data_IF_590011688028
#
_entry.id   IF_590011688028
#
_cell.length_a   1.000
_cell.length_b   1.000
_cell.length_c   1.000
_cell.angle_alpha   90.00
_cell.angle_beta   90.00
_cell.angle_gamma   90.00
#
_symmetry.space_group_name_H-M   'P 1'
#
loop_
_entity.id
_entity.type
_entity.pdbx_description
1 polymer ?
#
# COMPACT_ATOMS: atom_id res chain seq x y z
N UNK A 1 -19.89 -74.57 4.10
CA UNK A 1 -18.46 -73.28 3.82
C UNK A 1 -19.63 -72.01 3.48
N UNK A 2 -19.34 -71.11 4.45
CA UNK A 2 -19.82 -69.60 4.03
C UNK A 2 -19.01 -68.99 3.53
N UNK A 3 -19.59 -68.48 2.34
CA UNK A 3 -18.76 -67.83 1.28
C UNK A 3 -18.53 -66.08 2.02
N UNK A 4 -17.59 -65.60 2.32
CA UNK A 4 -17.35 -64.05 2.74
C UNK A 4 -17.27 -63.09 1.06
N UNK A 5 -18.78 -62.36 1.27
CA UNK A 5 -17.81 -61.59 -0.16
C UNK A 5 -17.25 -60.15 1.04
N UNK A 6 -15.79 -60.17 0.01
CA UNK A 6 -15.16 -58.54 0.24
C UNK A 6 -15.74 -57.81 -0.38
N UNK A 7 -16.45 -57.19 0.33
CA UNK A 7 -16.46 -55.70 -0.46
C UNK A 7 -15.29 -54.65 -0.38
N UNK A 8 -14.99 -54.40 -1.38
CA UNK A 8 -13.97 -53.55 -2.04
C UNK A 8 -13.95 -52.26 -1.81
N UNK A 9 -14.43 -51.27 -1.14
CA UNK A 9 -14.27 -49.90 -1.37
C UNK A 9 -13.49 -48.91 -1.70
N UNK A 10 -14.07 -48.73 -3.07
CA UNK A 10 -12.94 -48.03 -4.39
C UNK A 10 -12.84 -46.73 -3.76
N UNK A 11 -11.92 -46.41 -2.67
CA UNK A 11 -12.21 -44.98 -2.69
C UNK A 11 -11.53 -43.85 -3.46
N UNK A 12 -12.50 -43.43 -4.23
CA UNK A 12 -12.50 -42.12 -5.62
C UNK A 12 -11.68 -41.02 -4.77
N UNK A 13 -10.37 -41.11 -4.76
CA UNK A 13 -9.84 -39.44 -4.41
C UNK A 13 -9.98 -38.56 -5.47
N UNK A 14 -10.75 -37.85 -5.52
CA UNK A 14 -10.90 -36.73 -6.74
C UNK A 14 -9.44 -35.34 -6.38
N UNK A 15 -8.29 -36.28 -6.46
CA UNK A 15 -7.38 -35.39 -6.72
C UNK A 15 -7.59 -33.91 -7.99
N UNK A 16 -8.16 -33.21 -7.75
CA UNK A 16 -8.00 -31.99 -8.17
C UNK A 16 -7.00 -30.60 -8.18
N UNK A 17 -6.63 -31.21 -9.71
CA UNK A 17 -5.13 -30.31 -10.13
C UNK A 17 -5.67 -29.32 -10.30
N UNK A 18 -5.42 -28.22 -9.46
CA UNK A 18 -5.64 -26.61 -9.62
C UNK A 18 -4.43 -26.29 -10.12
N UNK A 19 -3.98 -26.21 -11.39
CA UNK A 19 -2.91 -25.72 -11.77
C UNK A 19 -3.07 -24.34 -11.90
N UNK A 20 -2.17 -23.34 -11.63
CA UNK A 20 -2.23 -21.78 -11.96
C UNK A 20 -2.30 -21.38 -13.07
N UNK A 21 -2.47 -20.79 -13.75
CA UNK A 21 -2.91 -19.88 -15.58
C UNK A 21 -2.56 -18.76 -15.77
N UNK A 22 -2.25 -18.19 -16.61
CA UNK A 22 -2.12 -17.04 -17.21
C UNK A 22 -2.86 -16.98 -18.58
N UNK A 23 -3.37 -15.42 -18.03
CA UNK A 23 -4.26 -14.91 -19.38
C UNK A 23 -2.94 -13.51 -19.76
N UNK A 24 -2.75 -13.98 -21.13
CA UNK A 24 -1.90 -12.81 -21.77
C UNK A 24 -2.12 -11.95 -22.39
N UNK A 25 -2.25 -10.84 -22.42
CA UNK A 25 -2.39 -9.96 -23.49
C UNK A 25 -1.32 -9.57 -24.02
N UNK A 26 -0.89 -9.83 -25.36
CA UNK A 26 0.67 -9.25 -25.98
C UNK A 26 0.69 -7.98 -26.27
N UNK A 27 2.24 -7.64 -26.95
CA UNK A 27 2.29 -6.14 -27.05
C UNK A 27 1.35 -5.89 -28.74
N UNK A 28 0.89 -4.85 -28.22
CA UNK A 28 0.27 -4.28 -29.28
C UNK A 28 -0.90 -4.86 -29.64
N UNK A 29 -1.63 -5.06 -28.69
CA UNK A 29 -3.19 -6.21 -28.41
C UNK A 29 -4.05 -5.38 -27.99
N UNK A 30 -5.19 -5.08 -28.28
CA UNK A 30 -6.16 -4.32 -27.75
C UNK A 30 -7.55 -5.46 -27.06
N UNK A 31 -7.90 -5.60 -25.60
CA UNK A 31 -8.38 -6.79 -25.06
C UNK A 31 -9.46 -5.38 -24.31
N UNK A 32 -10.87 -5.58 -24.96
CA UNK A 32 -11.86 -4.57 -23.95
C UNK A 32 -13.14 -5.31 -24.73
N UNK A 33 -14.22 -4.22 -23.66
CA UNK A 33 -15.58 -4.84 -23.76
C UNK A 33 -16.49 -3.26 -24.09
N UNK A 34 -17.28 -3.06 -24.82
CA UNK A 34 -18.03 -1.79 -24.63
C UNK A 34 -19.45 -2.03 -24.34
N UNK A 35 -19.52 -3.72 -24.48
CA UNK A 35 -21.35 -3.85 -23.88
C UNK A 35 -20.91 -4.89 -22.48
N UNK A 36 -22.05 -5.75 -21.89
CA UNK A 36 -22.07 -6.37 -20.58
C UNK A 36 -21.07 -7.62 -20.61
N UNK A 37 -19.94 -7.63 -20.84
CA UNK A 37 -18.68 -8.85 -20.69
C UNK A 37 -18.79 -9.14 -19.28
N UNK A 38 -18.85 -10.37 -19.08
CA UNK A 38 -18.43 -10.78 -18.09
C UNK A 38 -17.30 -12.09 -18.04
N UNK A 39 -16.45 -11.87 -17.66
CA UNK A 39 -14.83 -12.80 -17.33
C UNK A 39 -14.92 -13.15 -16.06
N UNK A 40 -14.97 -14.58 -16.03
CA UNK A 40 -14.75 -15.47 -14.40
C UNK A 40 -13.44 -16.17 -14.92
N UNK A 41 -12.76 -15.88 -13.56
CA UNK A 41 -11.24 -16.91 -13.57
C UNK A 41 -10.33 -17.68 -12.50
N UNK A 42 -10.61 -18.54 -12.29
CA UNK A 42 -9.79 -19.23 -11.36
C UNK A 42 -8.00 -19.57 -11.09
N UNK A 43 -7.21 -19.30 -10.51
CA UNK A 43 -5.90 -19.26 -10.38
C UNK A 43 -5.25 -18.71 -11.53
N UNK A 44 -5.32 -17.93 -11.46
CA UNK A 44 -5.24 -16.93 -13.20
C UNK A 44 -4.14 -15.50 -13.11
N UNK A 45 -3.20 -15.35 -13.47
CA UNK A 45 -2.25 -14.15 -13.35
C UNK A 45 -3.05 -13.83 -14.44
N UNK A 46 -3.19 -12.44 -14.09
CA UNK A 46 -3.27 -11.06 -15.66
C UNK A 46 -2.00 -10.71 -15.98
N UNK A 47 -1.88 -10.69 -17.27
CA UNK A 47 -0.08 -10.04 -17.82
C UNK A 47 -0.68 -9.54 -18.92
N UNK A 48 -0.73 -8.23 -19.30
CA UNK A 48 -0.93 -7.16 -19.68
C UNK A 48 0.23 -6.65 -20.14
N UNK A 49 0.28 -7.31 -21.43
CA UNK A 49 1.89 -6.07 -22.28
C UNK A 49 0.96 -5.25 -23.13
N UNK A 50 0.42 -5.63 -23.48
CA UNK A 50 -0.69 -4.13 -24.68
C UNK A 50 -1.44 -2.89 -24.48
N UNK A 51 -3.25 -3.56 -24.62
CA UNK A 51 -3.99 -2.74 -23.33
C UNK A 51 -5.33 -3.32 -23.27
N UNK A 52 -5.79 -3.29 -22.17
CA UNK A 52 -6.82 -3.77 -21.59
C UNK A 52 -7.93 -2.62 -21.04
N UNK A 53 -9.18 -2.94 -21.98
CA UNK A 53 -10.03 -1.42 -21.47
C UNK A 53 -11.41 -2.28 -21.56
N UNK A 54 -11.51 -2.83 -20.56
CA UNK A 54 -13.42 -3.10 -19.92
C UNK A 54 -13.81 -1.61 -20.00
N UNK A 55 -15.49 -1.11 -20.61
CA UNK A 55 -15.81 -0.29 -20.34
C UNK A 55 -17.31 -0.31 -19.99
N UNK A 56 -17.32 -1.36 -20.07
CA UNK A 56 -18.91 -2.46 -19.64
C UNK A 56 -18.49 -3.61 -18.95
N UNK A 57 -19.27 -4.49 -18.20
CA UNK A 57 -19.51 -6.01 -17.81
C UNK A 57 -18.73 -5.79 -16.49
N UNK A 58 -18.15 -6.97 -16.48
CA UNK A 58 -17.25 -7.17 -14.85
C UNK A 58 -16.43 -8.29 -15.17
N UNK A 59 -15.15 -8.11 -14.46
CA UNK A 59 -14.64 -9.18 -14.39
C UNK A 59 -14.37 -10.21 -12.71
N UNK A 60 -14.20 -10.93 -12.50
CA UNK A 60 -14.57 -12.15 -11.51
C UNK A 60 -13.31 -12.92 -11.45
N UNK A 61 -12.63 -12.71 -10.35
CA UNK A 61 -11.13 -13.30 -10.11
C UNK A 61 -11.09 -13.87 -8.94
N UNK A 62 -11.07 -15.70 -8.86
CA UNK A 62 -11.01 -15.86 -7.71
C UNK A 62 -10.11 -16.94 -7.35
N UNK A 63 -9.82 -17.36 -6.40
CA UNK A 63 -8.06 -18.67 -6.27
C UNK A 63 -8.16 -19.07 -4.80
N UNK A 64 -6.63 -19.84 -4.56
CA UNK A 64 -6.53 -20.16 -3.58
C UNK A 64 -4.75 -20.30 -3.55
N UNK A 65 -4.15 -19.38 -4.42
CA UNK A 65 -3.00 -18.75 -4.71
C UNK A 65 -2.56 -17.74 -4.94
N UNK A 66 -1.54 -17.42 -4.78
CA UNK A 66 -0.89 -15.79 -4.63
C UNK A 66 -1.08 -15.28 -6.14
N UNK A 67 -1.86 -14.39 -6.84
CA UNK A 67 -2.40 -14.05 -7.72
C UNK A 67 -2.22 -12.59 -8.54
N UNK A 68 -1.21 -12.59 -10.02
CA UNK A 68 -0.45 -11.24 -10.09
C UNK A 68 -1.77 -10.33 -11.08
N UNK A 69 -2.09 -9.13 -10.78
CA UNK A 69 -2.56 -8.25 -12.26
C UNK A 69 -1.37 -7.42 -12.30
N UNK A 70 -0.89 -7.43 -13.58
CA UNK A 70 0.16 -6.73 -13.89
C UNK A 70 0.97 -6.73 -15.56
N UNK A 71 2.29 -6.50 -15.80
CA UNK A 71 2.75 -6.35 -16.91
C UNK A 71 2.72 -4.91 -17.57
N UNK A 72 3.18 -4.61 -17.97
CA UNK A 72 3.60 -3.16 -18.67
C UNK A 72 2.54 -2.58 -18.90
N UNK A 73 1.47 -3.11 -19.76
CA UNK A 73 0.22 -2.51 -20.19
C UNK A 73 -1.01 -1.62 -19.63
N UNK A 74 -1.33 -0.30 -19.66
CA UNK A 74 -2.44 0.15 -18.93
C UNK A 74 -3.83 -0.99 -18.97
N UNK A 75 -3.88 -0.94 -17.99
CA UNK A 75 -5.12 -2.18 -17.32
C UNK A 75 -6.27 -1.08 -16.59
N UNK A 76 -7.67 -1.40 -17.91
CA UNK A 76 -8.56 -0.76 -17.26
C UNK A 76 -10.08 -1.77 -17.01
N UNK A 77 -10.59 -1.96 -15.93
CA UNK A 77 -11.81 -2.63 -15.58
C UNK A 77 -13.11 -1.67 -15.44
N UNK A 78 -14.55 -2.31 -15.88
CA UNK A 78 -14.83 -1.45 -15.42
C UNK A 78 -16.17 -1.80 -14.18
N UNK A 79 -16.04 -2.78 -14.00
CA UNK A 79 -16.15 -4.07 -12.34
C UNK A 79 -15.03 -4.92 -12.18
N UNK A 80 -14.52 -5.04 -11.39
CA UNK A 80 -13.85 -5.77 -10.68
C UNK A 80 -13.82 -6.41 -9.39
N UNK A 81 -13.96 -8.06 -9.22
CA UNK A 81 -14.28 -8.82 -8.03
C UNK A 81 -13.36 -9.70 -7.61
N UNK A 82 -13.11 -9.61 -6.56
CA UNK A 82 -11.39 -10.70 -6.20
C UNK A 82 -12.22 -11.35 -5.04
N UNK A 83 -12.32 -12.60 -4.81
CA UNK A 83 -12.07 -13.56 -3.85
C UNK A 83 -11.29 -14.64 -3.93
N UNK A 84 -9.81 -14.38 -2.91
CA UNK A 84 -8.93 -15.04 -3.04
C UNK A 84 -9.31 -16.02 -1.15
N UNK A 85 -9.09 -17.07 -1.55
CA UNK A 85 -9.65 -17.99 0.22
C UNK A 85 -8.86 -18.46 0.94
N UNK A 86 -7.15 -17.74 0.26
CA UNK A 86 -5.94 -18.61 1.03
C UNK A 86 -4.54 -17.02 0.99
N UNK A 87 -4.67 -16.35 0.17
CA UNK A 87 -3.62 -15.88 -0.54
C UNK A 87 -3.99 -14.49 -0.79
N UNK A 88 -3.13 -13.53 -1.47
CA UNK A 88 -3.60 -11.96 -1.56
C UNK A 88 -3.98 -12.02 -3.26
N UNK A 89 -4.21 -11.16 -4.11
CA UNK A 89 -4.15 -10.76 -5.26
C UNK A 89 -3.10 -9.82 -5.08
N UNK A 90 -2.13 -9.28 -5.72
CA UNK A 90 -1.24 -8.74 -5.69
C UNK A 90 -0.61 -8.04 -7.32
N UNK A 91 -0.43 -6.42 -7.14
CA UNK A 91 -0.33 -5.75 -8.34
C UNK A 91 1.09 -5.73 -8.84
N UNK A 92 1.22 -5.20 -9.97
CA UNK A 92 2.70 -5.14 -11.25
C UNK A 92 2.64 -4.36 -11.78
N UNK A 93 1.28 -3.32 -11.86
CA UNK A 93 1.47 -1.67 -12.84
C UNK A 93 -0.27 -1.51 -12.10
N UNK A 94 -0.05 -0.47 -12.39
CA UNK A 94 -1.52 0.42 -12.05
C UNK A 94 -2.36 -0.06 -12.51
N UNK A 95 -3.62 -0.01 -11.79
CA UNK A 95 -5.00 -0.32 -12.25
C UNK A 95 -5.78 0.60 -12.41
N UNK A 96 -6.47 0.36 -13.18
CA UNK A 96 -8.28 1.40 -12.66
C UNK A 96 -9.28 0.32 -12.69
N UNK A 97 -10.45 0.74 -11.40
CA UNK A 97 -11.67 0.29 -12.05
C UNK A 97 -12.62 1.15 -11.97
N UNK A 98 -13.46 1.68 -12.85
CA UNK A 98 -13.90 2.45 -13.22
C UNK A 98 -15.47 2.32 -12.44
N UNK A 99 -15.98 1.52 -11.67
CA UNK A 99 -17.74 1.20 -10.97
C UNK A 99 -17.73 0.67 -9.74
N UNK A 100 -17.16 -0.34 -9.82
CA UNK A 100 -17.35 -0.64 -8.71
C UNK A 100 -15.85 -1.78 -8.79
N UNK A 101 -14.99 -1.27 -7.15
CA UNK A 101 -14.29 -2.84 -6.94
C UNK A 101 -15.12 -3.57 -5.67
N UNK A 102 -15.01 -4.66 -5.79
CA UNK A 102 -15.50 -5.97 -4.56
C UNK A 102 -15.08 -6.94 -4.40
N UNK A 103 -14.38 -6.55 -3.03
CA UNK A 103 -13.86 -7.35 -2.34
C UNK A 103 -14.69 -8.30 -1.51
N UNK A 104 -14.55 -9.90 -1.82
CA UNK A 104 -15.51 -10.63 -1.31
C UNK A 104 -14.67 -11.90 -0.46
N UNK A 105 -13.61 -11.29 -0.18
CA UNK A 105 -12.57 -12.57 0.37
C UNK A 105 -11.15 -12.57 -0.05
N UNK A 106 -9.68 -12.17 0.83
CA UNK A 106 -8.64 -12.46 0.65
C UNK A 106 -8.13 -10.91 0.66
N UNK A 107 -6.64 -11.05 0.47
CA UNK A 107 -6.25 -9.11 1.01
C UNK A 107 -5.61 -8.91 -0.74
N UNK A 108 -6.14 -7.79 -1.18
CA UNK A 108 -5.23 -7.38 -2.11
C UNK A 108 -4.57 -6.55 -2.00
N UNK A 109 -3.01 -6.48 -2.14
CA UNK A 109 -2.19 -5.89 -2.27
C UNK A 109 -1.88 -4.91 -3.25
N UNK A 110 -1.63 -3.69 -3.12
CA UNK A 110 -1.51 -3.39 -3.81
C UNK A 110 0.29 -3.05 -4.31
N UNK A 111 0.94 -3.49 -3.89
CA UNK A 111 2.49 -3.49 -4.35
C UNK A 111 3.17 -1.98 -3.88
N UNK A 112 3.66 -1.45 -5.36
CA UNK A 112 4.03 -0.01 -5.41
C UNK A 112 3.14 0.42 -6.64
N UNK A 113 1.95 0.05 -7.12
CA UNK A 113 1.40 0.32 -8.01
C UNK A 113 -0.42 1.17 -7.42
N UNK A 114 -0.68 1.82 -7.82
CA UNK A 114 -1.82 2.81 -7.85
C UNK A 114 -3.11 2.12 -8.56
N UNK A 115 -4.35 2.07 -7.29
CA UNK A 115 -5.33 1.89 -8.04
C UNK A 115 -6.31 2.70 -7.93
N UNK A 116 -6.44 3.39 -9.24
CA UNK A 116 -7.59 4.27 -9.84
C UNK A 116 -8.76 3.73 -9.89
N UNK A 117 -9.65 4.64 -8.69
CA UNK A 117 -11.37 4.49 -8.85
C UNK A 117 -12.00 5.65 -9.93
N UNK A 118 -13.07 5.36 -10.72
CA UNK A 118 -13.43 6.19 -11.74
C UNK A 118 -13.83 7.00 -11.35
N UNK A 119 -14.20 8.34 -11.89
CA UNK A 119 -14.51 9.37 -11.27
C UNK A 119 -16.20 9.48 -10.71
N UNK A 120 -16.96 8.98 -11.45
CA UNK A 120 -18.30 9.23 -11.19
C UNK A 120 -18.65 8.24 -10.42
N UNK A 121 -18.58 6.91 -10.52
CA UNK A 121 -18.86 5.74 -9.95
C UNK A 121 -18.16 5.15 -8.90
N UNK A 122 -16.91 5.29 -9.69
CA UNK A 122 -15.78 4.41 -9.04
C UNK A 122 -15.61 4.08 -7.30
N UNK A 123 -15.89 3.28 -6.86
CA UNK A 123 -16.31 2.58 -5.22
C UNK A 123 -15.42 1.43 -5.05
N UNK A 124 -15.30 1.03 -3.83
CA UNK A 124 -15.06 0.03 -3.11
C UNK A 124 -15.83 -0.41 -2.56
N UNK A 125 -16.21 -1.55 -2.49
CA UNK A 125 -17.55 -2.49 -1.66
C UNK A 125 -16.90 -3.92 -1.00
N UNK A 126 -17.78 -3.90 0.14
CA UNK A 126 -17.46 -5.39 0.55
C UNK A 126 -15.95 -5.63 1.74
N UNK A 127 -15.74 -4.72 1.77
CA UNK A 127 -14.58 -4.80 2.79
C UNK A 127 -14.70 -5.15 3.96
N UNK A 128 -13.55 -6.17 4.93
CA UNK A 128 -14.25 -6.64 6.23
C UNK A 128 -12.08 -7.39 6.18
N UNK A 129 -12.76 -7.92 8.13
CA UNK A 129 -11.86 -8.47 8.52
C UNK A 129 -10.81 -9.77 7.79
N UNK A 130 -11.32 -10.05 6.61
CA UNK A 130 -10.92 -11.54 6.01
C UNK A 130 -11.24 -11.07 4.28
N UNK A 131 -11.21 -9.53 3.85
CA UNK A 131 -10.93 -9.16 2.95
C UNK A 131 -11.34 -7.71 2.00
N UNK A 132 -9.76 -7.33 2.01
CA UNK A 132 -9.14 -5.62 2.65
C UNK A 132 -8.09 -5.76 1.75
N UNK A 133 -8.12 -4.18 1.49
CA UNK A 133 -6.66 -3.68 0.34
C UNK A 133 -5.74 -3.60 1.45
N UNK A 134 -4.78 -3.51 1.27
CA UNK A 134 -3.35 -3.13 1.62
C UNK A 134 -2.23 -3.11 0.43
N UNK A 135 -1.32 -2.23 1.23
CA UNK A 135 0.02 -2.26 0.43
C UNK A 135 1.14 -3.19 1.13
N UNK A 136 2.39 -3.93 0.44
CA UNK A 136 3.72 -3.86 0.92
C UNK A 136 4.48 -2.69 0.78
N UNK A 137 4.73 -2.25 -0.58
CA UNK A 137 5.20 -0.98 -0.99
C UNK A 137 4.88 0.65 -0.85
N UNK A 138 4.52 1.38 -1.94
CA UNK A 138 3.94 2.84 -1.64
C UNK A 138 2.50 2.62 -2.45
N UNK A 139 1.88 1.68 -2.93
CA UNK A 139 0.67 1.36 -3.81
C UNK A 139 -0.34 2.14 -3.02
N UNK A 140 -1.07 3.12 -3.76
CA UNK A 140 -2.43 4.00 -3.17
C UNK A 140 -3.76 3.73 -3.90
N UNK A 141 -4.38 3.64 -3.16
CA UNK A 141 -5.83 3.72 -4.05
C UNK A 141 -6.67 5.28 -4.05
N UNK A 142 -6.45 5.79 -5.19
CA UNK A 142 -6.32 7.19 -5.68
C UNK A 142 -8.21 7.49 -6.31
N UNK A 143 -9.15 8.38 -5.72
CA UNK A 143 -9.84 8.83 -6.13
C UNK A 143 -10.16 10.06 -6.58
N UNK A 144 -10.24 10.63 -7.73
CA UNK A 144 -10.73 11.82 -7.65
C UNK A 144 -11.95 12.21 -8.02
N UNK A 145 -12.52 13.12 -7.68
CA UNK A 145 -13.94 13.55 -7.21
C UNK A 145 -14.19 14.95 -7.08
N UNK A 146 -15.23 15.36 -7.40
CA UNK A 146 -15.28 16.92 -7.66
C UNK A 146 -16.26 17.08 -6.06
N UNK A 147 -15.25 18.14 -5.14
CA UNK A 147 -15.74 18.53 -3.75
C UNK A 147 -16.69 19.43 -3.87
N UNK A 148 -17.38 19.57 -3.85
CA UNK A 148 -18.59 21.44 -3.13
C UNK A 148 -19.55 20.84 -1.92
N UNK A 149 -19.16 21.81 -1.02
CA UNK A 149 -19.65 21.27 0.24
C UNK A 149 -20.38 19.82 0.76
N UNK A 150 -18.96 19.18 0.98
CA UNK A 150 -19.70 17.86 1.07
C UNK A 150 -20.17 17.79 2.68
N UNK A 151 -20.73 16.89 2.68
CA UNK A 151 -21.50 16.16 3.91
C UNK A 151 -21.87 15.18 3.95
N UNK A 152 -21.17 14.20 5.13
CA UNK A 152 -20.75 12.98 5.72
C UNK A 152 -20.40 12.37 4.22
N UNK A 153 -19.54 12.76 3.30
CA UNK A 153 -19.24 12.11 1.93
C UNK A 153 -17.81 11.18 2.36
N UNK A 154 -18.41 10.21 2.18
CA UNK A 154 -17.03 9.07 2.13
C UNK A 154 -16.97 8.60 0.21
N UNK A 155 -15.89 9.79 -0.27
CA UNK A 155 -15.99 9.27 -1.76
C UNK A 155 -15.25 8.37 -1.97
N UNK A 156 -16.18 7.32 -2.82
CA UNK A 156 -15.85 6.47 -3.47
C UNK A 156 -15.47 5.12 -1.86
N UNK A 157 -16.46 5.51 -0.64
CA UNK A 157 -16.27 4.16 0.12
C UNK A 157 -14.47 4.00 0.30
N UNK A 158 -13.81 4.87 0.55
CA UNK A 158 -12.80 4.72 1.11
C UNK A 158 -12.76 4.78 2.50
N UNK A 159 -13.24 5.11 3.23
CA UNK A 159 -13.46 4.89 4.86
C UNK A 159 -12.78 6.39 5.71
N UNK A 160 -12.56 7.57 4.60
CA UNK A 160 -13.03 9.31 4.78
C UNK A 160 -13.72 9.82 4.71
N UNK A 161 -14.68 10.01 5.90
CA UNK A 161 -16.11 10.93 5.90
C UNK A 161 -15.52 12.07 5.89
N UNK A 162 -15.96 12.92 4.60
CA UNK A 162 -15.97 14.44 5.08
C UNK A 162 -17.40 15.38 5.05
N UNK A 163 -16.98 16.18 6.23
CA UNK A 163 -17.81 17.56 6.19
C UNK A 163 -17.35 18.77 6.28
N UNK A 164 -17.69 20.05 5.34
CA UNK A 164 -16.91 21.25 5.14
C UNK A 164 -18.73 21.74 4.70
N UNK A 165 -18.32 23.25 5.17
CA UNK A 165 -18.89 24.58 4.41
C UNK A 165 -18.99 25.16 3.33
N UNK A 166 -17.67 24.37 2.49
CA UNK A 166 -17.01 24.53 1.60
C UNK A 166 -17.12 24.03 0.27
N UNK A 167 -16.38 24.52 -0.90
CA UNK A 167 -15.80 23.83 -1.82
C UNK A 167 -14.66 23.90 -1.80
N UNK A 168 -13.67 22.42 -2.30
CA UNK A 168 -12.44 21.95 -2.53
C UNK A 168 -11.99 21.94 -3.48
N UNK A 169 -13.11 21.66 -4.61
CA UNK A 169 -12.88 21.92 -6.25
C UNK A 169 -12.65 20.40 -6.51
N UNK A 170 -12.11 20.61 -8.13
CA UNK A 170 -11.65 19.01 -8.01
C UNK A 170 -10.56 18.46 -6.86
N UNK A 171 -10.48 16.75 -6.60
CA UNK A 171 -9.78 16.58 -5.41
C UNK A 171 -9.75 15.27 -5.77
N UNK A 172 -8.32 15.43 -5.99
CA UNK A 172 -7.59 13.38 -5.43
C UNK A 172 -7.64 13.18 -4.31
N UNK A 173 -8.37 12.57 -3.96
CA UNK A 173 -8.82 11.71 -2.42
C UNK A 173 -7.52 10.50 -2.61
N UNK A 174 -6.83 10.02 -1.90
CA UNK A 174 -5.60 8.99 -1.69
C UNK A 174 -6.46 8.40 -0.22
N UNK A 175 -5.89 6.77 -0.23
CA UNK A 175 -5.71 5.92 0.75
C UNK A 175 -4.43 5.48 0.32
N UNK A 176 -3.13 5.13 1.37
CA UNK A 176 -2.11 4.57 1.51
C UNK A 176 -2.29 3.74 2.83
N UNK A 177 -1.48 2.45 2.86
CA UNK A 177 -1.33 1.53 3.46
C UNK A 177 0.28 1.47 3.97
N UNK A 178 0.48 2.09 5.17
CA UNK A 178 2.01 1.36 5.79
C UNK A 178 1.73 0.43 6.82
N UNK A 179 3.10 -0.30 6.23
CA UNK A 179 3.45 -1.36 7.50
C UNK A 179 3.98 -0.73 9.04
N UNK A 180 3.37 -0.64 9.96
CA UNK A 180 3.50 -0.02 11.49
C UNK A 180 4.26 -1.18 11.79
N UNK A 181 5.65 -1.17 12.13
CA UNK A 181 6.74 -2.62 12.76
C UNK A 181 6.29 -1.89 14.25
N UNK A 182 5.72 -2.95 15.18
CA UNK A 182 5.17 -2.35 16.59
C UNK A 182 6.23 -3.47 17.16
N UNK A 183 6.94 -3.17 18.31
CA UNK A 183 7.93 -4.00 19.11
C UNK A 183 7.72 -5.40 19.75
N UNK A 184 6.20 -6.06 19.29
CA UNK A 184 5.61 -7.19 19.52
C UNK A 184 4.95 -7.85 18.64
N UNK A 185 5.12 -6.92 16.99
CA UNK A 185 3.66 -7.35 15.90
C UNK A 185 4.18 -6.60 14.69
N UNK A 186 2.89 -6.41 13.33
CA UNK A 186 3.04 -6.04 12.39
C UNK A 186 1.46 -5.74 12.65
N UNK A 187 1.33 -4.49 12.18
CA UNK A 187 0.13 -3.81 12.06
C UNK A 187 -0.07 -2.85 10.75
N UNK A 188 -1.00 -2.35 9.77
CA UNK A 188 -1.49 -1.74 8.83
C UNK A 188 -1.68 -0.71 9.20
N UNK A 189 -1.01 0.50 9.44
CA UNK A 189 -1.55 2.22 9.41
C UNK A 189 -2.30 2.74 8.01
N UNK A 190 -3.26 2.77 8.27
CA UNK A 190 -4.00 3.84 6.66
C UNK A 190 -4.17 4.72 6.96
N UNK A 191 -3.68 5.65 5.83
CA UNK A 191 -3.11 6.95 5.99
C UNK A 191 -4.42 7.37 4.57
N UNK A 192 -4.68 8.73 4.73
CA UNK A 192 -5.40 9.46 3.69
C UNK A 192 -4.76 10.35 2.98
N UNK A 193 -4.72 11.08 2.00
CA UNK A 193 -3.68 12.00 1.77
C UNK A 193 -4.99 12.63 0.21
N UNK A 194 -4.44 14.00 0.72
CA UNK A 194 -5.56 15.01 -0.35
C UNK A 194 -5.08 16.10 -1.06
N UNK A 195 -5.63 16.00 -2.42
CA UNK A 195 -4.96 17.39 -3.24
C UNK A 195 -6.37 17.69 -4.00
N UNK A 196 -6.79 18.84 -3.36
CA UNK A 196 -7.76 19.71 -4.14
C UNK A 196 -7.44 20.76 -4.70
N UNK A 197 -8.50 21.58 -5.54
CA UNK A 197 -8.28 22.63 -6.26
C UNK A 197 -7.61 24.09 -5.38
N UNK A 198 -8.62 24.01 -4.35
CA UNK A 198 -8.40 25.07 -2.93
C UNK A 198 -8.52 24.82 -1.75
N UNK A 199 -7.60 25.22 -1.02
CA UNK A 199 -8.01 25.00 0.30
C UNK A 199 -8.23 26.59 1.24
N UNK A 200 -9.56 26.72 1.27
CA UNK A 200 -9.83 27.81 2.39
C UNK A 200 -9.30 27.67 3.57
N UNK A 201 -9.17 28.71 4.32
CA UNK A 201 -9.00 28.91 5.50
C UNK A 201 -10.00 28.54 6.73
N UNK A 202 -11.25 27.25 6.53
CA UNK A 202 -12.03 26.62 7.45
C UNK A 202 -12.07 25.66 7.66
N UNK A 203 -12.85 25.85 8.74
CA UNK A 203 -13.46 24.17 9.79
C UNK A 203 -13.86 23.08 8.99
N UNK A 204 -13.20 21.83 9.34
CA UNK A 204 -14.12 20.67 8.47
C UNK A 204 -13.89 19.41 9.60
N UNK A 205 -14.97 18.88 9.60
CA UNK A 205 -14.93 17.69 10.19
C UNK A 205 -14.74 16.30 9.38
N UNK A 206 -13.76 15.44 9.39
CA UNK A 206 -13.45 14.35 9.22
C UNK A 206 -14.09 12.84 10.10
N UNK A 207 -14.36 12.10 9.15
CA UNK A 207 -14.67 10.83 10.24
C UNK A 207 -13.80 9.78 9.65
N UNK A 208 -13.18 8.83 9.74
CA UNK A 208 -12.38 7.86 9.94
C UNK A 208 -13.45 6.28 10.18
N UNK A 209 -13.79 5.34 9.01
CA UNK A 209 -13.90 3.80 9.19
C UNK A 209 -12.53 2.87 8.91
N UNK A 210 -12.66 1.88 10.01
CA UNK A 210 -10.64 1.24 9.42
C UNK A 210 -10.95 -0.01 10.14
N UNK A 211 -10.65 -1.13 9.32
CA UNK A 211 -10.77 -3.06 10.42
C UNK A 211 -9.78 -2.93 11.49
N UNK A 212 -10.58 -3.74 12.37
CA UNK A 212 -9.70 -4.17 13.01
C UNK A 212 -8.65 -4.52 13.21
N UNK A 213 -7.80 -5.12 12.32
CA UNK A 213 -6.71 -5.38 11.83
C UNK A 213 -6.06 -4.63 11.22
N UNK A 214 -6.23 -3.08 11.09
CA UNK A 214 -5.52 -1.89 10.49
C UNK A 214 -5.11 -1.18 12.02
N UNK A 215 -5.59 -1.54 13.17
CA UNK A 215 -5.38 -1.02 14.55
C UNK A 215 -4.15 -1.66 15.15
N UNK A 216 -2.91 -0.65 15.55
CA UNK A 216 -1.74 -1.03 16.05
C UNK A 216 -2.28 0.37 17.25
N UNK A 217 -2.24 -0.12 19.08
CA UNK A 217 -2.15 -0.05 20.01
C UNK A 217 -2.30 -1.22 21.20
N UNK A 218 -1.34 -0.86 21.93
CA UNK A 218 -1.85 -1.73 23.43
C UNK A 218 -2.81 -1.38 23.47
N UNK A 219 -3.40 -2.18 24.48
CA UNK A 219 -4.88 -2.89 24.74
C UNK A 219 -5.12 -1.35 26.14
N UNK A 220 -4.49 -0.47 26.46
CA UNK A 220 -5.53 0.53 27.32
C UNK A 220 -4.52 2.02 26.75
N UNK A 221 -3.96 2.07 25.75
CA UNK A 221 -4.12 3.30 24.46
C UNK A 221 -5.62 3.60 23.77
N UNK A 222 -5.95 5.07 24.15
CA UNK A 222 -7.20 5.10 23.38
C UNK A 222 -6.72 5.20 21.55
N UNK A 223 -7.56 5.47 20.57
CA UNK A 223 -7.38 6.26 19.18
C UNK A 223 -7.26 7.81 19.29
N UNK A 224 -6.56 7.60 18.61
CA UNK A 224 -5.57 9.08 18.12
C UNK A 224 -6.57 9.04 16.85
N UNK A 225 -6.62 10.30 16.05
CA UNK A 225 -6.93 10.74 14.84
C UNK A 225 -5.75 11.82 14.74
N UNK A 226 -4.93 11.83 13.85
CA UNK A 226 -3.92 12.36 13.70
C UNK A 226 -4.01 13.48 12.24
N UNK A 227 -3.76 14.54 11.99
CA UNK A 227 -3.94 15.28 10.91
C UNK A 227 -2.41 16.06 10.71
N UNK A 228 -2.19 16.74 9.43
CA UNK A 228 -0.93 16.67 9.34
C UNK A 228 -1.46 18.08 8.20
N UNK A 229 -0.96 19.21 7.99
CA UNK A 229 -1.37 20.52 6.79
C UNK A 229 -0.03 20.09 6.44
N UNK A 230 1.50 21.15 6.73
CA UNK A 230 2.41 21.13 5.83
C UNK A 230 3.93 20.60 7.27
N UNK A 231 3.49 21.00 8.50
CA UNK A 231 5.08 21.28 9.06
C UNK A 231 4.96 20.03 10.03
N UNK A 232 4.01 19.79 10.74
CA UNK A 232 3.61 18.93 11.57
C UNK A 232 2.29 17.88 12.09
N UNK A 233 2.17 17.03 12.99
CA UNK A 233 1.43 16.25 13.03
C UNK A 233 0.56 17.02 14.29
N UNK A 234 -0.40 16.87 13.98
CA UNK A 234 -1.85 17.59 15.13
C UNK A 234 -2.66 16.22 15.85
N UNK A 235 -3.15 16.10 17.29
CA UNK A 235 -3.73 15.43 17.72
C UNK A 235 -5.28 15.49 17.97
N UNK A 236 -6.14 15.49 17.31
CA UNK A 236 -7.71 16.06 17.22
C UNK A 236 -8.59 15.25 18.15
N UNK A 237 -8.99 16.14 18.40
CA UNK A 237 -10.23 15.55 19.83
C UNK A 237 -11.35 15.03 19.38
N UNK A 238 -11.35 13.84 19.46
CA UNK A 238 -12.67 12.52 18.85
C UNK A 238 -13.31 13.24 19.45
N UNK A 239 -14.87 13.44 19.00
CA UNK A 239 -15.79 13.85 19.23
C UNK A 239 -17.03 12.68 18.99
N UNK A 240 -16.41 11.97 18.43
CA UNK A 240 -17.60 10.46 18.53
C UNK A 240 -16.68 9.39 18.21
N UNK A 241 -16.57 8.09 19.02
CA UNK A 241 -16.30 6.80 18.87
C UNK A 241 -17.45 5.95 18.82
N UNK A 242 -17.30 4.98 17.78
CA UNK A 242 -18.36 3.94 17.42
C UNK A 242 -17.64 2.46 16.85
N UNK A 243 -18.18 1.90 18.01
CA UNK A 243 -17.47 0.52 17.55
C UNK A 243 -18.39 -0.13 17.00
N UNK A 244 -17.91 -1.23 15.78
CA UNK A 244 -19.41 -1.60 15.22
C UNK A 244 -18.69 -3.17 15.13
N UNK A 245 -18.92 -4.19 16.46
CA UNK A 245 -18.44 -5.46 16.07
C UNK A 245 -18.71 -6.24 15.29
N UNK A 246 -17.08 -6.69 14.96
CA UNK A 246 -17.02 -7.58 13.79
C UNK A 246 -16.94 -7.16 12.47
N UNK A 247 -16.85 -5.85 12.23
CA UNK A 247 -17.06 -4.88 11.09
C UNK A 247 -15.71 -3.78 11.24
N UNK A 248 -16.40 -2.39 11.56
CA UNK A 248 -15.20 -1.58 11.49
C UNK A 248 -15.50 -0.74 13.08
N UNK A 249 -14.27 0.06 13.06
CA UNK A 249 -14.35 1.24 13.99
C UNK A 249 -14.55 2.41 13.06
N UNK A 250 -15.79 3.67 13.89
CA UNK A 250 -16.08 4.69 13.41
C UNK A 250 -15.35 5.64 14.26
N UNK A 251 -14.68 6.80 14.41
CA UNK A 251 -14.01 7.86 14.51
C UNK A 251 -14.62 8.86 13.68
N UNK A 252 -14.66 10.28 14.84
CA UNK A 252 -14.41 11.53 14.36
C UNK A 252 -14.17 12.74 14.93
N UNK A 253 -13.82 13.86 14.11
CA UNK A 253 -13.19 14.81 14.83
C UNK A 253 -13.15 16.04 13.74
N UNK A 254 -13.03 17.05 14.41
CA UNK A 254 -13.04 18.65 13.78
C UNK A 254 -11.93 19.06 13.85
N UNK A 255 -11.01 19.58 12.24
CA UNK A 255 -9.80 20.33 12.50
C UNK A 255 -10.32 21.19 12.21
N UNK A 256 -9.34 22.53 12.50
CA UNK A 256 -8.89 23.73 12.06
C UNK A 256 -7.99 24.24 11.17
N UNK A 257 -7.58 23.72 10.06
CA UNK A 257 -6.60 24.04 9.36
C UNK A 257 -6.62 23.70 7.91
N UNK A 258 -5.62 23.67 6.77
CA UNK A 258 -5.83 23.21 5.83
C UNK A 258 -5.20 21.63 5.82
N UNK A 259 -5.84 20.55 6.34
CA UNK A 259 -5.09 19.13 6.85
C UNK A 259 -4.98 18.53 5.14
N UNK A 260 -3.65 18.27 4.75
CA UNK A 260 -3.49 17.40 3.72
C UNK A 260 -3.03 15.90 4.40
N UNK A 261 -3.31 15.52 5.59
CA UNK A 261 -2.95 14.23 5.58
C UNK A 261 -4.25 13.81 7.03
N UNK A 262 -4.40 12.56 6.88
CA UNK A 262 -5.02 12.28 8.08
C UNK A 262 -5.20 10.61 8.20
N UNK A 263 -4.62 10.33 9.55
CA UNK A 263 -4.80 8.78 10.02
C UNK A 263 -4.77 8.45 11.40
N UNK A 264 -5.22 6.90 11.46
CA UNK A 264 -5.68 6.46 13.32
C UNK A 264 -4.19 5.49 13.78
N UNK A 265 -4.04 5.84 15.12
CA UNK A 265 -3.05 5.17 15.42
C UNK A 265 -3.16 5.67 17.48
N UNK A 266 -2.49 5.07 17.86
CA UNK A 266 -2.40 5.15 19.86
C UNK A 266 -0.74 6.13 19.84
N UNK A 267 -0.12 6.64 19.06
CA UNK A 267 1.12 7.18 19.31
C UNK A 267 1.00 8.26 17.70
N UNK A 268 2.13 9.36 17.63
CA UNK A 268 2.45 10.52 16.81
C UNK A 268 2.66 9.35 15.39
N UNK A 269 1.91 9.65 14.23
CA UNK A 269 2.56 8.98 12.98
C UNK A 269 4.18 9.40 12.98
N UNK A 270 4.96 8.83 13.33
CA UNK A 270 6.70 8.69 12.70
C UNK A 270 6.47 9.32 11.40
N UNK A 271 7.32 10.42 11.67
CA UNK A 271 7.31 11.42 10.39
C UNK A 271 9.05 10.22 9.65
N UNK A 272 8.68 9.50 8.51
CA UNK A 272 9.30 8.57 7.84
C UNK A 272 10.48 9.37 6.79
N UNK A 273 11.03 10.40 7.86
CA UNK A 273 12.18 11.29 7.34
C UNK A 273 13.29 10.61 7.18
N UNK A 274 13.80 10.78 5.79
CA UNK A 274 15.38 10.12 5.31
C UNK A 274 16.45 11.53 6.54
N UNK A 275 15.82 12.24 7.42
CA UNK A 275 17.02 12.52 8.20
C UNK A 275 17.71 12.58 9.21
N UNK A 276 16.96 11.01 9.48
CA UNK A 276 17.36 10.26 10.28
C UNK A 276 18.65 9.54 10.36
N UNK A 277 19.41 9.51 9.41
CA UNK A 277 20.34 8.53 9.07
C UNK A 277 21.24 8.16 10.19
N UNK A 278 21.20 6.79 10.44
CA UNK A 278 22.95 7.06 11.35
C UNK A 278 23.49 6.85 10.82
N UNK A 279 24.93 7.47 11.73
CA UNK A 279 26.20 8.71 11.47
C UNK A 279 27.15 7.57 12.04
N UNK A 280 26.77 6.08 12.71
CA UNK A 280 27.60 5.54 12.90
C UNK A 280 27.07 3.83 12.94
N UNK A 281 27.96 2.55 11.91
CA UNK A 281 27.62 1.59 12.32
C UNK A 281 29.20 0.93 12.69
N UNK A 282 28.87 -0.75 12.51
CA UNK A 282 29.22 -1.96 13.84
C UNK A 282 29.69 -3.20 13.03
N UNK A 283 30.02 -2.91 11.11
CA UNK A 283 30.03 -4.45 10.47
C UNK A 283 31.18 -5.30 11.20
N UNK A 284 30.78 -6.24 12.06
CA UNK A 284 31.63 -6.82 13.10
C UNK A 284 31.26 -8.15 13.24
N UNK A 285 30.17 -8.36 13.04
CA UNK A 285 29.22 -10.24 12.68
C UNK A 285 28.60 -10.50 14.09
N UNK A 286 28.35 -9.23 14.62
CA UNK A 286 27.53 -9.85 15.65
C UNK A 286 25.71 -9.45 15.89
N UNK A 287 25.15 -9.19 14.72
CA UNK A 287 23.54 -9.66 14.36
C UNK A 287 23.32 -7.84 14.53
N UNK A 288 23.82 -6.66 15.23
CA UNK A 288 24.10 -5.58 15.39
C UNK A 288 24.52 -4.40 14.95
N UNK A 289 23.79 -3.90 14.01
CA UNK A 289 24.77 -2.36 13.17
C UNK A 289 25.30 -2.90 12.30
N UNK A 290 25.93 -4.58 11.52
CA UNK A 290 26.69 -4.82 10.78
C UNK A 290 26.23 -4.11 9.60
N UNK A 291 25.25 -3.53 9.51
CA UNK A 291 24.81 -2.83 7.96
C UNK A 291 24.71 -1.68 7.91
N UNK A 292 25.35 -0.69 7.41
CA UNK A 292 24.68 1.03 7.59
C UNK A 292 23.21 1.23 6.84
N UNK A 293 22.30 0.71 7.61
CA UNK A 293 20.73 0.76 7.11
C UNK A 293 20.41 2.52 6.77
N UNK A 294 20.05 2.90 6.16
CA UNK A 294 19.33 3.96 5.95
C UNK A 294 17.82 3.97 5.96
N UNK A 295 17.39 4.90 6.75
CA UNK A 295 15.88 4.21 7.03
C UNK A 295 14.81 5.04 5.95
N UNK A 296 13.63 4.22 6.10
CA UNK A 296 13.06 4.30 5.48
C UNK A 296 12.97 4.51 3.23
N UNK A 297 14.31 3.97 3.07
CA UNK A 297 14.65 3.88 1.56
C UNK A 297 14.12 2.75 1.28
N UNK A 298 12.97 1.86 1.47
CA UNK A 298 12.10 1.09 0.64
C UNK A 298 11.46 1.86 0.06
N UNK A 299 11.39 2.97 0.38
CA UNK A 299 9.85 3.91 -0.04
C UNK A 299 10.65 4.72 -0.98
N UNK A 300 11.57 4.81 -1.58
CA UNK A 300 12.43 5.22 -2.81
C UNK A 300 13.17 3.95 -3.13
N UNK A 301 12.21 2.73 -4.30
CA UNK A 301 12.58 1.33 -4.82
C UNK A 301 13.74 2.00 -5.97
N UNK A 302 13.72 3.00 -6.51
CA UNK A 302 14.78 3.57 -7.52
C UNK A 302 15.64 4.93 -7.05
N UNK A 303 15.92 4.81 -5.66
CA UNK A 303 17.23 5.95 -5.09
C UNK A 303 18.72 4.88 -5.43
N UNK A 304 19.11 6.05 -5.60
CA UNK A 304 20.62 5.70 -6.44
C UNK A 304 21.41 6.21 -4.84
N UNK A 305 21.82 4.92 -4.02
CA UNK A 305 22.57 5.58 -2.53
C UNK A 305 24.66 5.24 -3.38
N UNK A 306 25.35 6.23 -3.10
CA UNK A 306 26.39 6.25 -3.32
C UNK A 306 27.30 6.38 -2.19
N UNK A 307 28.53 6.03 -1.74
CA UNK A 307 29.13 5.78 -1.04
C UNK A 307 30.63 6.39 -1.28
N UNK A 308 31.09 7.08 -0.27
CA UNK A 308 32.04 7.75 -1.08
C UNK A 308 33.77 7.55 -0.15
N UNK A 309 35.10 7.86 0.16
CA UNK A 309 35.69 7.69 1.15
C UNK A 309 36.41 9.19 1.67
N UNK A 310 37.39 9.10 2.32
CA UNK A 310 37.83 10.29 2.84
C UNK A 310 38.24 11.73 2.05
N UNK A 311 38.45 10.94 0.89
CA UNK A 311 39.21 11.59 -0.71
C UNK A 311 38.13 12.03 -1.69
N UNK A 312 37.37 11.54 -1.92
CA UNK A 312 36.18 11.40 -2.48
C UNK A 312 35.87 10.57 -3.41
N UNK A 313 36.73 9.21 -3.50
CA UNK A 313 36.69 8.05 -4.35
C UNK A 313 35.58 7.24 -4.01
N UNK A 314 34.21 7.38 -4.57
CA UNK A 314 33.38 6.38 -5.18
C UNK A 314 33.59 4.50 -4.25
N UNK A 315 33.13 4.27 -3.27
CA UNK A 315 33.75 2.92 -2.44
C UNK A 315 32.31 2.11 -2.86
N UNK A 316 30.90 2.34 -2.81
CA UNK A 316 29.79 1.57 -2.81
C UNK A 316 29.02 2.58 -3.44
N UNK A 317 28.26 1.87 -4.27
CA UNK A 317 26.76 1.92 -5.59
C UNK A 317 25.88 1.30 -6.00
N UNK A 318 24.69 1.29 -5.51
CA UNK A 318 23.08 0.41 -5.64
C UNK A 318 22.39 1.51 -5.91
N UNK A 319 21.15 0.76 -6.93
CA UNK A 319 19.83 1.70 -7.29
C UNK A 319 18.81 0.73 -6.27
N UNK A 320 18.89 -0.14 -5.86
CA UNK A 320 18.30 -0.83 -4.52
C UNK A 320 18.84 -1.16 -3.84
N UNK A 321 19.06 -0.05 -2.59
CA UNK A 321 19.96 -0.27 -0.85
C UNK A 321 19.23 -0.69 -0.23
N UNK A 322 17.21 -0.74 -0.58
CA UNK A 322 16.74 -1.70 0.54
C UNK A 322 17.44 -3.17 0.67
N UNK A 323 17.14 -3.74 -0.33
CA UNK A 323 17.99 -5.01 -0.56
C UNK A 323 19.52 -5.37 -0.40
N UNK A 324 19.97 -4.11 -0.49
CA UNK A 324 21.53 -3.92 -0.22
C UNK A 324 22.04 -3.02 0.01
N UNK A 325 21.71 -3.05 1.71
CA UNK A 325 22.65 -2.05 2.33
C UNK A 325 24.28 -2.47 2.83
N UNK A 326 24.87 -1.85 3.35
CA UNK A 326 26.04 -1.57 2.90
C UNK A 326 26.72 -2.13 3.79
N UNK A 327 27.63 -3.05 3.81
CA UNK A 327 28.37 -3.70 5.07
C UNK A 327 29.59 -3.83 5.40
N UNK A 328 29.93 -2.15 5.12
CA UNK A 328 31.78 -1.65 5.38
C UNK A 328 32.07 -2.07 4.96
N UNK A 329 32.75 -3.31 3.78
CA UNK A 329 33.44 -3.43 2.68
C UNK A 329 33.43 -2.82 1.61
N UNK A 330 34.72 -2.87 0.58
CA UNK A 330 35.05 -2.58 -0.50
C UNK A 330 36.45 -3.27 -1.20
N UNK A 331 35.93 -3.93 -2.49
CA UNK A 331 36.61 -4.97 -3.27
C UNK A 331 37.03 -6.09 -2.74
N UNK A 332 35.75 -6.99 -1.78
CA UNK A 332 35.76 -8.14 -0.90
C UNK A 332 36.38 -7.63 0.14
N UNK A 333 36.97 -6.83 0.61
CA UNK A 333 37.44 -6.38 2.12
C UNK A 333 37.11 -5.57 3.02
N UNK A 334 36.68 -5.73 4.29
CA UNK A 334 36.24 -5.05 5.41
C UNK A 334 36.77 -3.91 5.67
N UNK A 335 36.63 -2.21 5.79
CA UNK A 335 37.38 -1.61 5.61
C UNK A 335 37.59 -1.43 7.49
N UNK A 336 38.75 -0.70 7.29
CA UNK A 336 38.94 -0.67 9.11
C UNK A 336 38.07 0.98 9.51
N UNK A 337 38.09 0.96 10.86
CA UNK A 337 37.30 2.58 11.62
C UNK A 337 37.53 3.49 11.00
N UNK A 338 36.42 4.57 10.45
CA UNK A 338 37.33 5.44 9.51
C UNK A 338 35.53 6.20 9.14
N UNK A 339 35.79 7.77 8.94
CA UNK A 339 34.46 8.19 8.14
C UNK A 339 34.19 8.30 6.82
N UNK A 340 32.97 8.26 6.61
CA UNK A 340 32.71 8.05 4.98
C UNK A 340 31.76 9.25 4.57
N UNK A 341 31.54 9.26 3.55
CA UNK A 341 30.12 10.33 2.62
C UNK A 341 28.87 9.62 2.14
N UNK A 342 27.90 9.87 2.08
CA UNK A 342 26.76 9.09 1.71
C UNK A 342 26.21 10.06 0.70
N UNK A 343 25.31 9.64 -0.56
CA UNK A 343 24.53 10.74 -1.29
C UNK A 343 23.66 9.86 -1.64
N UNK A 344 22.10 10.05 -1.46
CA UNK A 344 20.92 9.35 -1.62
C UNK A 344 20.54 10.69 -2.90
N UNK A 345 19.97 10.22 -3.87
CA UNK A 345 19.86 10.59 -5.19
C UNK A 345 17.91 10.40 -5.37
N UNK A 346 17.33 10.84 -5.98
CA UNK A 346 16.10 10.55 -5.94
C UNK A 346 15.40 10.69 -7.94
N UNK A 347 15.39 9.16 -7.97
CA UNK A 347 15.26 9.84 -9.69
C UNK A 347 13.75 10.96 -10.03
N UNK A 348 12.70 9.86 -9.73
CA UNK A 348 11.36 10.19 -9.98
C UNK A 348 10.39 10.35 -9.01
N UNK A 349 11.03 11.18 -7.88
CA UNK A 349 10.47 12.47 -7.16
C UNK A 349 11.18 13.76 -6.90
N UNK A 350 10.58 14.88 -6.70
CA UNK A 350 11.45 16.24 -6.83
C UNK A 350 11.84 16.49 -5.44
N UNK A 351 12.34 15.63 -4.88
CA UNK A 351 12.92 15.71 -3.67
C UNK A 351 14.69 15.95 -3.55
N UNK A 352 15.20 15.95 -4.13
CA UNK A 352 16.69 16.82 -4.40
C UNK A 352 17.66 15.39 -4.37
N UNK A 353 18.48 15.56 -3.31
CA UNK A 353 19.59 14.74 -2.86
C UNK A 353 19.82 14.79 -1.53
N UNK A 354 19.82 13.93 -0.79
CA UNK A 354 20.50 13.64 0.66
C UNK A 354 21.61 13.53 0.71
N UNK A 355 22.33 13.99 1.83
CA UNK A 355 23.48 13.80 1.67
C UNK A 355 23.87 14.04 3.50
N UNK A 356 25.32 13.00 3.92
CA UNK A 356 25.40 13.54 5.26
C UNK A 356 26.90 12.07 5.35
N UNK A 357 26.98 11.90 6.34
CA UNK A 357 28.73 11.35 6.72
C UNK A 357 28.01 9.74 7.11
N UNK A 358 28.59 8.96 6.90
CA UNK A 358 28.68 7.63 8.14
C UNK A 358 30.13 6.99 8.75
N UNK A 359 30.05 6.62 9.88
CA UNK A 359 31.74 5.59 10.36
C UNK A 359 31.56 4.41 10.45
N UNK A 360 32.46 3.63 10.10
CA UNK A 360 32.58 2.25 10.45
C UNK A 360 33.54 2.88 11.64
N UNK A 361 32.81 2.14 13.02
CA UNK A 361 33.33 2.17 14.33
C UNK A 361 34.22 1.24 15.00
N UNK A 362 33.93 -0.05 14.89
CA UNK A 362 34.52 -1.33 15.33
C UNK A 362 34.57 -2.20 14.13
#
# INVERSE_FOLDING_TARGET
MKGFSIAILLLICKAQLIAQTNFIVAGNTYFGSTGDVHITSVNTHLLNQGQVKMSAGAVHLSGDKELMIGGVGSTQFFNLSLSNTKKSYYLENDLKVESILEMRNGAFDLDNFNLYLGEAEGRITGETEMAYITATGQGEIVKPVMLTNPNELDAGNLGLTLTANHNFGYTEIRRGHDRQQLPASESIGRYYYMVPESFPDTEVTVGVDFLLREWYGPADQQFQIWTKDTNFWEALNIQNEKYNPGSHYSLSSTANNQFIWVTVGAEEPFEETLDEVPTAFTPNGDGKNDTFVIPWIYKYPTAIVMIFNRWGDKIYTTNDYANNAWDGTFKGKVLTPNSFYYTVSFPDKNKGSLKGNISIVK
#
